data_IF_470988415131
#
_entry.id   IF_470988415131
#
_cell.length_a   1.000
_cell.length_b   1.000
_cell.length_c   1.000
_cell.angle_alpha   90.00
_cell.angle_beta   90.00
_cell.angle_gamma   90.00
#
_symmetry.space_group_name_H-M   'P 1'
#
loop_
_entity.id
_entity.type
_entity.pdbx_description
1 polymer ?
#
# COMPACT_ATOMS: atom_id res chain seq x y z
N UNK A 1 -5.87 -12.98 -12.35
CA UNK A 1 -4.50 -12.33 -11.92
C UNK A 1 -5.14 -10.95 -11.29
N UNK A 2 -3.99 -10.19 -10.97
CA UNK A 2 -4.18 -9.48 -9.45
C UNK A 2 -5.39 -8.54 -9.46
N UNK A 3 -5.84 -7.83 -11.01
CA UNK A 3 -6.38 -6.93 -10.91
C UNK A 3 -8.41 -7.44 -10.98
N UNK A 4 -8.15 -8.62 -10.70
CA UNK A 4 -9.45 -9.15 -10.92
C UNK A 4 -10.26 -8.64 -8.93
N UNK A 5 -11.88 -8.40 -9.60
CA UNK A 5 -12.10 -7.43 -8.23
C UNK A 5 -12.42 -8.18 -7.55
N UNK A 6 -12.54 -9.74 -7.83
CA UNK A 6 -12.91 -10.73 -6.34
C UNK A 6 -11.37 -10.48 -5.43
N UNK A 7 -10.58 -10.35 -5.90
CA UNK A 7 -9.31 -10.62 -5.52
C UNK A 7 -8.90 -9.51 -5.30
N UNK A 8 -9.02 -8.25 -5.61
CA UNK A 8 -9.06 -7.01 -5.11
C UNK A 8 -10.19 -6.60 -3.85
N UNK A 9 -11.08 -7.32 -3.52
CA UNK A 9 -11.76 -7.08 -2.85
C UNK A 9 -11.79 -8.27 -1.81
N UNK A 10 -11.21 -9.49 -1.34
CA UNK A 10 -10.47 -10.13 -0.47
C UNK A 10 -9.24 -9.41 0.40
N UNK A 11 -8.76 -8.61 -0.79
CA UNK A 11 -7.44 -7.89 0.24
C UNK A 11 -8.02 -6.79 0.83
N UNK A 12 -8.95 -6.24 0.32
CA UNK A 12 -9.87 -4.78 0.94
C UNK A 12 -10.17 -5.60 2.27
N UNK A 13 -11.06 -6.66 2.07
CA UNK A 13 -11.70 -6.87 3.49
C UNK A 13 -10.34 -7.27 5.11
N UNK A 14 -9.00 -7.79 4.22
CA UNK A 14 -8.59 -8.21 5.28
C UNK A 14 -7.27 -6.36 5.59
N UNK A 15 -7.32 -5.39 4.66
CA UNK A 15 -7.13 -4.39 5.19
C UNK A 15 -8.03 -3.47 6.20
N UNK A 16 -9.23 -3.69 5.57
CA UNK A 16 -10.20 -3.36 6.74
C UNK A 16 -9.82 -3.90 8.19
N UNK A 17 -9.84 -5.18 8.62
CA UNK A 17 -9.70 -5.70 9.52
C UNK A 17 -8.63 -5.49 10.09
N UNK A 18 -7.69 -5.43 9.85
CA UNK A 18 -6.44 -4.77 10.15
C UNK A 18 -6.63 -3.10 10.47
N UNK A 19 -7.13 -2.10 9.90
CA UNK A 19 -7.30 -1.04 9.94
C UNK A 19 -8.23 -0.27 11.04
N UNK A 20 -9.02 -0.88 11.62
CA UNK A 20 -9.91 -1.90 12.57
C UNK A 20 -8.98 -1.43 14.65
N UNK A 21 -7.12 -1.87 13.76
CA UNK A 21 -6.79 -2.27 14.82
C UNK A 21 -5.96 -1.06 14.55
N UNK A 22 -6.07 -0.41 14.14
CA UNK A 22 -4.81 0.86 13.39
C UNK A 22 -5.27 2.46 13.80
N UNK A 23 -4.36 3.54 14.88
CA UNK A 23 -4.88 4.71 14.87
C UNK A 23 -4.97 5.39 13.07
N UNK A 24 -5.83 6.11 13.18
CA UNK A 24 -6.28 7.50 11.89
C UNK A 24 -5.02 7.74 11.16
N UNK A 25 -4.15 7.90 11.71
CA UNK A 25 -2.74 8.26 11.25
C UNK A 25 -2.06 7.02 10.63
N UNK A 26 -2.13 5.75 11.35
CA UNK A 26 -1.63 4.39 11.00
C UNK A 26 -2.56 3.77 9.67
N UNK A 27 -3.56 4.23 9.91
CA UNK A 27 -4.72 3.21 8.67
C UNK A 27 -4.11 3.25 7.32
N UNK A 28 -3.95 1.78 6.96
CA UNK A 28 -3.83 2.12 5.37
C UNK A 28 -5.17 2.64 4.55
N UNK A 29 -4.76 3.89 4.17
CA UNK A 29 -5.84 4.39 2.98
C UNK A 29 -6.03 3.79 1.62
N UNK A 30 -4.74 4.02 1.20
CA UNK A 30 -4.61 2.91 -0.54
C UNK A 30 -3.88 1.94 -0.72
N UNK A 31 -3.92 0.62 -1.05
CA UNK A 31 -2.89 -0.07 -1.67
C UNK A 31 -3.08 -0.48 -2.91
N UNK A 32 -2.06 -0.92 -3.38
CA UNK A 32 -1.88 -1.66 -4.85
C UNK A 32 -1.31 -3.18 -4.77
N UNK A 33 -1.53 -4.43 -5.82
CA UNK A 33 -1.15 -5.50 -5.81
C UNK A 33 -0.40 -5.47 -6.91
N UNK A 34 1.09 -5.97 -6.26
CA UNK A 34 2.34 -6.27 -7.36
C UNK A 34 2.17 -7.88 -7.29
N UNK A 35 2.21 -8.30 -8.69
CA UNK A 35 2.15 -9.95 -8.96
C UNK A 35 3.91 -10.99 -9.07
N UNK A 36 4.77 -9.76 -8.95
CA UNK A 36 6.19 -10.30 -8.56
C UNK A 36 5.85 -10.77 -7.33
N UNK A 37 7.03 -12.01 -6.90
CA UNK A 37 7.53 -12.60 -5.35
C UNK A 37 8.51 -11.64 -5.43
N UNK A 38 8.86 -10.90 -3.95
CA UNK A 38 9.86 -10.49 -3.73
C UNK A 38 10.97 -11.75 -3.08
N UNK A 39 12.59 -11.57 -3.78
CA UNK A 39 13.37 -12.22 -3.04
C UNK A 39 14.52 -11.58 -3.03
N UNK A 40 15.41 -11.80 -2.37
CA UNK A 40 16.81 -11.37 -1.95
C UNK A 40 18.20 -11.73 -3.74
N UNK A 41 16.90 -12.63 -4.59
CA UNK A 41 17.77 -12.60 -5.97
C UNK A 41 16.96 -11.98 -6.95
N UNK A 42 16.20 -11.50 -6.62
CA UNK A 42 15.62 -10.10 -7.57
C UNK A 42 15.69 -8.81 -7.31
N UNK A 43 16.14 -8.86 -5.98
CA UNK A 43 16.94 -7.52 -5.13
C UNK A 43 15.92 -6.83 -4.38
N UNK A 44 14.43 -7.13 -3.98
CA UNK A 44 13.50 -6.35 -3.43
C UNK A 44 13.77 -6.74 -1.55
N UNK A 45 14.39 -7.77 -1.19
CA UNK A 45 14.75 -8.54 -0.18
C UNK A 45 16.27 -7.86 0.23
N UNK A 46 16.63 -7.87 1.83
CA UNK A 46 17.81 -8.09 1.52
C UNK A 46 18.04 -9.99 2.05
N UNK A 47 19.24 -10.52 2.19
CA UNK A 47 19.71 -12.00 2.20
C UNK A 47 19.01 -12.35 3.67
N UNK A 48 18.68 -11.37 4.25
CA UNK A 48 17.91 -11.74 5.54
C UNK A 48 16.46 -12.03 5.41
N UNK A 49 15.95 -11.28 4.29
CA UNK A 49 14.34 -11.25 4.09
C UNK A 49 14.01 -9.81 4.62
N UNK A 50 14.58 -8.59 4.75
CA UNK A 50 14.13 -7.08 5.06
C UNK A 50 13.83 -6.69 3.47
N UNK A 51 12.98 -5.97 3.63
CA UNK A 51 12.44 -5.15 2.64
C UNK A 51 13.56 -3.93 2.26
N UNK A 52 13.72 -4.17 0.96
CA UNK A 52 15.24 -2.72 0.93
C UNK A 52 14.11 -1.74 -0.13
N UNK A 53 13.24 -1.05 0.87
CA UNK A 53 12.63 -0.04 0.68
C UNK A 53 13.23 0.55 -0.70
N UNK A 54 14.27 1.16 -0.57
CA UNK A 54 14.56 2.13 -2.23
C UNK A 54 14.87 1.79 -3.51
N UNK A 55 15.27 0.37 -3.24
CA UNK A 55 14.70 -0.74 -4.13
C UNK A 55 13.35 -0.92 -5.04
N UNK A 56 12.91 -1.01 -3.94
CA UNK A 56 11.11 -0.96 -4.28
C UNK A 56 10.78 0.28 -4.75
N UNK A 57 11.15 1.12 -3.84
CA UNK A 57 10.57 3.00 -4.46
C UNK A 57 10.52 3.01 -5.76
N UNK A 58 12.07 2.60 -6.35
CA UNK A 58 12.70 2.87 -7.59
C UNK A 58 11.59 2.11 -8.62
N UNK A 59 11.93 0.62 -8.29
CA UNK A 59 11.17 -0.12 -8.94
C UNK A 59 9.52 0.06 -9.27
N UNK A 60 8.71 0.14 -8.59
CA UNK A 60 7.54 0.59 -8.49
C UNK A 60 6.94 2.57 -8.07
N UNK A 61 7.73 2.89 -8.81
CA UNK A 61 7.80 4.41 -8.69
C UNK A 61 6.39 5.29 -9.05
N UNK A 62 5.68 4.38 -10.79
CA UNK A 62 5.12 4.68 -11.07
C UNK A 62 3.67 4.42 -10.37
N UNK A 63 3.68 3.13 -9.72
CA UNK A 63 2.40 3.00 -8.66
C UNK A 63 2.63 3.68 -7.73
N UNK A 64 3.64 3.66 -6.58
CA UNK A 64 3.47 5.20 -5.77
C UNK A 64 3.10 6.81 -6.21
N UNK A 65 3.41 6.92 -7.28
CA UNK A 65 2.95 8.13 -8.06
C UNK A 65 1.26 7.90 -7.88
N UNK A 66 0.92 6.71 -8.55
CA UNK A 66 -0.60 6.92 -8.77
C UNK A 66 -1.62 7.00 -6.81
N UNK A 67 -0.68 6.07 -6.09
CA UNK A 67 -1.18 6.15 -4.70
C UNK A 67 -1.54 6.96 -3.95
N UNK A 68 -0.31 8.23 -4.28
CA UNK A 68 -0.18 9.60 -3.94
C UNK A 68 -0.46 10.61 -4.64
N UNK A 69 -0.59 10.39 -5.80
CA UNK A 69 -1.39 11.43 -6.68
C UNK A 69 -2.70 11.88 -7.02
N UNK A 70 -3.60 11.32 -5.98
CA UNK A 70 -4.95 11.56 -5.53
C UNK A 70 -5.24 12.54 -4.75
N UNK A 71 -5.37 13.76 -5.27
CA UNK A 71 -5.93 15.02 -4.49
C UNK A 71 -6.22 14.34 -3.11
N UNK A 72 -6.20 15.05 -1.62
CA UNK A 72 -7.11 15.36 -0.85
C UNK A 72 -8.71 15.19 -1.67
N UNK A 73 -9.55 14.54 -1.42
CA UNK A 73 -10.89 15.02 -1.25
C UNK A 73 -11.16 15.41 0.01
N UNK A 74 -11.73 16.66 -0.30
CA UNK A 74 -11.75 17.88 1.32
C UNK A 74 -12.64 16.73 2.39
N UNK A 75 -11.66 16.32 3.10
CA UNK A 75 -12.71 16.29 4.54
C UNK A 75 -12.03 17.49 5.36
N UNK A 76 -12.60 18.19 5.45
CA UNK A 76 -12.95 19.54 6.37
C UNK A 76 -12.65 18.87 7.58
N UNK A 77 -11.49 18.43 8.38
CA UNK A 77 -11.53 18.95 9.65
C UNK A 77 -12.08 20.32 10.13
N UNK A 78 -12.80 20.52 10.10
CA UNK A 78 -13.11 21.09 11.10
C UNK A 78 -13.56 21.42 12.55
N UNK A 79 -12.19 22.40 12.74
CA UNK A 79 -11.58 22.11 14.20
C UNK A 79 -12.67 23.14 15.19
N UNK A 80 -13.71 22.21 15.58
CA UNK A 80 -14.54 23.00 16.39
C UNK A 80 -14.15 23.34 18.03
N UNK A 81 -13.86 24.82 18.25
CA UNK A 81 -13.08 25.71 19.11
C UNK A 81 -12.22 24.36 20.17
#
# INVERSE_FOLDING_TARGET
MIQDAKVIATFQKEVTLINKQLGQTEQIKRFRLVHEEWTPDTGELSPTLKVKRRFISEKYKEILADIYSVQKGNGVHEIDE
#
